data_IF_577804292193
#
_entry.id   IF_577804292193
#
_cell.length_a   1.000
_cell.length_b   1.000
_cell.length_c   1.000
_cell.angle_alpha   90.00
_cell.angle_beta   90.00
_cell.angle_gamma   90.00
#
_symmetry.space_group_name_H-M   'P 1'
#
loop_
_entity.id
_entity.type
_entity.pdbx_description
1 polymer ?
#
# COMPACT_ATOMS: atom_id res chain seq x y z
N UNK A 1 -23.05 23.90 6.22
CA UNK A 1 -23.47 23.02 5.20
C UNK A 1 -22.11 21.91 5.38
N UNK A 2 -22.50 21.22 5.21
CA UNK A 2 -21.54 19.45 5.80
C UNK A 2 -21.03 19.29 3.91
N UNK A 3 -19.85 19.44 4.03
CA UNK A 3 -19.10 19.11 2.88
C UNK A 3 -19.46 17.37 2.61
N UNK A 4 -20.37 16.94 1.79
CA UNK A 4 -20.43 15.88 1.75
C UNK A 4 -18.99 15.73 1.34
N UNK A 5 -18.30 14.31 2.25
CA UNK A 5 -16.83 14.19 1.72
C UNK A 5 -17.00 12.94 0.73
N UNK A 6 -16.91 13.52 -0.81
CA UNK A 6 -17.37 12.92 -2.04
C UNK A 6 -15.81 11.45 -1.74
N UNK A 7 -16.61 10.79 -1.58
CA UNK A 7 -15.51 9.39 -1.62
C UNK A 7 -14.84 9.20 -2.96
N UNK A 8 -13.34 9.96 -3.22
CA UNK A 8 -12.82 9.41 -4.21
C UNK A 8 -12.74 8.05 -5.07
N UNK A 9 -13.37 7.75 -6.28
CA UNK A 9 -14.01 6.56 -7.13
C UNK A 9 -12.09 6.13 -7.45
N UNK A 10 -11.88 4.68 -7.60
CA UNK A 10 -10.71 4.33 -8.06
C UNK A 10 -11.16 3.54 -9.53
N UNK A 11 -10.67 3.03 -10.32
CA UNK A 11 -10.93 2.93 -11.10
C UNK A 11 -9.75 1.47 -10.94
N UNK A 12 -10.51 0.20 -12.02
CA UNK A 12 -9.23 -0.82 -11.74
C UNK A 12 -9.41 -1.96 -13.09
N UNK A 13 -8.55 -2.14 -14.01
CA UNK A 13 -9.29 -3.51 -14.67
C UNK A 13 -7.80 -4.51 -14.43
N UNK A 14 -8.58 -5.49 -13.83
CA UNK A 14 -8.10 -6.89 -13.49
C UNK A 14 -8.59 -7.69 -14.48
N UNK A 15 -6.84 -8.41 -14.81
CA UNK A 15 -7.51 -9.76 -15.72
C UNK A 15 -7.11 -11.12 -14.77
N UNK A 16 -8.16 -12.07 -14.85
CA UNK A 16 -7.77 -13.64 -14.07
C UNK A 16 -7.34 -14.43 -14.94
N UNK A 17 -6.88 -15.28 -14.63
CA UNK A 17 -6.07 -16.75 -14.81
C UNK A 17 -7.18 -17.65 -14.54
N UNK A 18 -8.23 -18.12 -15.10
CA UNK A 18 -9.45 -18.81 -14.20
C UNK A 18 -9.88 -18.24 -13.52
N UNK A 19 -10.28 -18.45 -12.20
CA UNK A 19 -10.46 -17.97 -10.77
C UNK A 19 -10.39 -17.06 -10.34
N UNK A 20 -8.54 -17.12 -10.10
CA UNK A 20 -7.98 -16.22 -9.37
C UNK A 20 -7.39 -15.22 -10.43
N UNK A 21 -7.46 -13.86 -10.00
CA UNK A 21 -6.72 -12.40 -10.52
C UNK A 21 -5.66 -12.72 -10.35
N UNK A 22 -4.99 -12.89 -11.65
CA UNK A 22 -3.46 -12.89 -11.90
C UNK A 22 -3.02 -11.43 -11.92
N UNK A 23 -3.07 -10.53 -12.25
CA UNK A 23 -2.61 -8.97 -12.23
C UNK A 23 -3.88 -7.46 -12.82
N UNK A 24 -3.29 -6.45 -11.88
CA UNK A 24 -3.97 -5.38 -11.97
C UNK A 24 -3.19 -4.17 -13.18
N UNK A 25 -3.84 -4.39 -14.74
CA UNK A 25 -3.51 -3.86 -15.85
C UNK A 25 -3.36 -2.12 -15.44
N UNK A 26 -4.66 -1.98 -15.04
CA UNK A 26 -4.72 -0.41 -15.06
C UNK A 26 -5.58 -0.48 -13.89
N UNK A 27 -4.71 0.61 -12.62
CA UNK A 27 -5.45 1.37 -11.27
C UNK A 27 -5.43 2.71 -11.58
N UNK A 28 -6.01 3.54 -11.35
CA UNK A 28 -5.90 5.00 -10.95
C UNK A 28 -7.00 5.45 -9.87
N UNK A 29 -6.39 6.05 -8.74
CA UNK A 29 -7.01 6.54 -7.43
C UNK A 29 -7.61 8.24 -7.78
N UNK A 30 -8.43 9.01 -6.44
CA UNK A 30 -8.77 9.81 -6.56
C UNK A 30 -9.40 10.75 -7.63
N UNK A 31 -10.61 9.56 -8.68
CA UNK A 31 -11.01 10.23 -9.63
C UNK A 31 -12.12 10.98 -8.97
N UNK A 32 -12.82 11.94 -9.51
CA UNK A 32 -14.01 12.55 -9.32
C UNK A 32 -14.83 11.46 -9.81
N UNK A 33 -16.17 11.74 -8.81
CA UNK A 33 -17.76 10.97 -10.23
C UNK A 33 -17.91 11.30 -11.15
N UNK A 34 -17.73 13.13 -11.64
CA UNK A 34 -17.37 14.00 -13.14
C UNK A 34 -16.59 13.47 -14.08
N UNK A 35 -15.48 13.18 -13.45
CA UNK A 35 -14.54 12.55 -14.52
C UNK A 35 -15.27 11.02 -14.81
N UNK A 36 -15.36 10.17 -14.06
CA UNK A 36 -15.39 9.10 -14.23
C UNK A 36 -16.97 8.84 -15.29
N UNK A 37 -17.87 9.75 -14.94
CA UNK A 37 -19.07 9.81 -16.08
C UNK A 37 -18.81 10.35 -17.50
N UNK A 38 -17.58 11.13 -17.40
CA UNK A 38 -17.25 11.50 -18.59
C UNK A 38 -16.11 10.84 -19.62
N UNK A 39 -15.49 9.98 -18.61
CA UNK A 39 -14.40 9.12 -19.22
C UNK A 39 -14.72 7.85 -19.26
N UNK A 40 -15.90 7.56 -18.54
CA UNK A 40 -16.52 5.52 -18.59
C UNK A 40 -16.13 4.98 -19.88
N UNK A 41 -16.60 5.38 -20.63
CA UNK A 41 -16.48 4.93 -22.28
C UNK A 41 -14.72 4.57 -22.77
N UNK A 42 -14.25 5.66 -22.10
CA UNK A 42 -12.34 5.40 -22.24
C UNK A 42 -11.96 3.97 -21.65
N UNK A 43 -12.44 3.93 -20.29
CA UNK A 43 -12.32 3.12 -19.38
C UNK A 43 -12.63 1.16 -19.89
N UNK A 44 -13.94 1.66 -20.32
CA UNK A 44 -14.56 0.76 -21.38
C UNK A 44 -13.90 -0.31 -22.52
N UNK A 45 -13.11 1.01 -22.97
CA UNK A 45 -12.71 0.72 -24.72
C UNK A 45 -11.34 -0.15 -23.97
N UNK A 46 -10.65 0.57 -23.03
CA UNK A 46 -9.43 0.01 -22.93
C UNK A 46 -9.25 -1.67 -22.07
N UNK A 47 -9.97 -1.51 -21.19
CA UNK A 47 -10.95 -3.09 -21.00
C UNK A 47 -10.94 -4.29 -22.32
N UNK A 48 -11.94 -3.57 -23.40
CA UNK A 48 -12.45 -4.38 -24.17
C UNK A 48 -11.02 -4.50 -25.35
N UNK A 49 -10.01 -3.55 -25.42
CA UNK A 49 -8.98 -3.96 -26.05
C UNK A 49 -8.12 -4.80 -25.96
N UNK A 50 -7.35 -4.59 -23.81
CA UNK A 50 -6.71 -5.82 -23.51
C UNK A 50 -7.70 -7.34 -23.71
N UNK A 51 -9.33 -7.04 -23.46
CA UNK A 51 -9.87 -8.54 -23.85
C UNK A 51 -9.74 -9.13 -25.26
N UNK A 52 -9.95 -7.87 -26.08
CA UNK A 52 -9.35 -8.41 -27.40
C UNK A 52 -8.29 -9.26 -28.17
N UNK A 53 -6.89 -8.97 -27.32
CA UNK A 53 -5.89 -9.22 -27.61
C UNK A 53 -5.31 -10.63 -26.53
N UNK A 54 -6.25 -10.54 -25.38
CA UNK A 54 -6.03 -11.83 -24.19
C UNK A 54 -7.32 -12.56 -24.47
N UNK A 55 -7.64 -13.41 -26.02
CA UNK A 55 -9.49 -13.97 -25.75
C UNK A 55 -9.58 -15.10 -24.77
N UNK A 56 -8.32 -15.68 -24.42
CA UNK A 56 -8.31 -16.78 -23.33
C UNK A 56 -8.84 -16.51 -21.68
N UNK A 57 -8.44 -15.15 -21.67
CA UNK A 57 -8.06 -14.61 -20.28
C UNK A 57 -9.85 -13.95 -19.79
N UNK A 58 -9.67 -13.89 -18.61
CA UNK A 58 -10.50 -13.06 -18.21
C UNK A 58 -10.91 -11.34 -17.65
N UNK A 59 -11.05 -10.46 -18.08
CA UNK A 59 -10.70 -9.04 -18.27
C UNK A 59 -12.23 -8.71 -17.00
N UNK A 60 -11.87 -8.13 -16.49
CA UNK A 60 -13.30 -6.91 -15.56
C UNK A 60 -12.61 -5.95 -15.38
N UNK A 61 -13.55 -4.94 -15.92
CA UNK A 61 -13.31 -3.50 -15.39
C UNK A 61 -14.19 -3.31 -13.97
N UNK A 62 -13.15 -2.41 -13.17
CA UNK A 62 -14.41 -2.00 -11.35
C UNK A 62 -14.19 -1.05 -11.24
N UNK A 63 -15.25 -0.12 -11.64
CA UNK A 63 -15.09 1.30 -10.67
C UNK A 63 -15.98 1.36 -9.43
N UNK A 64 -15.44 1.70 -8.12
CA UNK A 64 -16.00 1.21 -6.59
C UNK A 64 -15.02 2.56 -6.22
N UNK A 65 -16.29 2.97 -5.02
CA UNK A 65 -15.36 3.82 -4.09
C UNK A 65 -14.46 3.39 -3.46
N UNK A 66 -13.09 4.16 -3.16
CA UNK A 66 -11.70 4.28 -2.72
C UNK A 66 -12.06 4.29 -1.33
N UNK A 67 -11.85 2.88 -0.69
CA UNK A 67 -11.65 3.00 0.79
C UNK A 67 -10.54 2.55 1.15
N UNK A 68 -9.33 2.02 0.43
CA UNK A 68 -7.91 1.95 0.97
C UNK A 68 -7.08 3.09 0.87
N UNK A 69 -6.29 2.93 1.98
CA UNK A 69 -5.03 4.19 2.18
C UNK A 69 -3.91 3.87 1.59
N UNK A 70 -3.46 5.01 0.42
CA UNK A 70 -2.54 4.68 -0.38
C UNK A 70 -1.73 6.09 -0.34
N UNK A 71 -0.38 5.95 -1.35
CA UNK A 71 0.71 6.64 -1.48
C UNK A 71 0.72 7.33 0.38
N UNK A 72 1.14 8.73 0.55
CA UNK A 72 0.82 9.53 1.60
C UNK A 72 0.14 9.17 2.84
N UNK A 73 -0.88 8.91 2.47
CA UNK A 73 -1.85 8.82 3.30
C UNK A 73 -1.70 7.62 4.23
N UNK A 74 -1.26 6.15 3.31
CA UNK A 74 -1.21 5.05 4.27
C UNK A 74 0.36 4.99 4.73
N UNK A 75 1.36 5.95 4.29
CA UNK A 75 3.02 6.59 4.85
C UNK A 75 2.17 6.97 6.27
N UNK A 76 1.73 8.16 6.12
CA UNK A 76 1.00 8.79 7.70
C UNK A 76 0.42 7.52 8.56
N UNK A 77 -0.53 6.91 8.35
CA UNK A 77 -1.24 6.43 8.94
C UNK A 77 -0.44 4.96 9.47
N UNK A 78 0.55 4.37 8.45
CA UNK A 78 1.16 3.11 9.03
C UNK A 78 2.74 3.50 9.99
N UNK A 79 3.15 5.42 9.66
CA UNK A 79 4.12 5.69 10.29
C UNK A 79 3.81 5.56 12.01
N UNK A 80 2.59 6.57 12.24
CA UNK A 80 2.23 6.77 13.60
C UNK A 80 1.76 4.92 14.21
N UNK A 81 1.07 3.75 13.46
CA UNK A 81 1.41 2.69 13.96
C UNK A 81 2.55 1.79 14.48
N UNK A 82 3.00 1.95 13.47
CA UNK A 82 5.12 1.74 13.74
C UNK A 82 5.47 2.34 14.66
N UNK A 83 5.19 3.76 14.68
CA UNK A 83 6.45 4.53 16.10
C UNK A 83 5.75 4.12 17.05
N UNK A 84 4.39 4.29 17.34
CA UNK A 84 3.59 3.21 18.43
C UNK A 84 4.32 2.24 18.81
N UNK A 85 4.18 0.93 17.70
CA UNK A 85 4.56 -0.48 18.14
C UNK A 85 5.69 -0.65 19.03
N UNK A 86 6.88 0.56 18.18
CA UNK A 86 8.47 0.59 18.18
C UNK A 86 9.04 1.34 19.50
N UNK A 87 8.21 1.72 19.79
CA UNK A 87 7.75 2.84 21.23
C UNK A 87 7.38 1.78 22.30
N UNK A 88 6.33 0.75 21.99
CA UNK A 88 6.19 0.01 23.10
C UNK A 88 7.50 -1.37 23.34
N UNK A 89 7.70 -1.42 21.99
CA UNK A 89 9.06 -2.34 22.33
C UNK A 89 10.10 -1.64 23.03
N UNK A 90 10.24 -0.83 23.01
CA UNK A 90 11.41 0.11 22.98
C UNK A 90 11.79 0.22 24.84
N UNK A 91 9.77 0.48 25.25
CA UNK A 91 9.76 0.28 26.57
C UNK A 91 9.87 -1.06 27.40
N UNK A 92 9.24 -2.26 26.33
CA UNK A 92 9.70 -3.84 27.04
C UNK A 92 10.83 -3.91 27.09
N UNK A 93 12.15 -3.26 26.11
CA UNK A 93 13.25 -3.95 26.00
C UNK A 93 14.09 -3.29 27.41
N UNK A 94 13.71 -1.95 27.83
CA UNK A 94 14.55 -1.31 28.49
C UNK A 94 13.98 -1.88 30.03
N UNK A 95 12.41 -2.21 30.44
CA UNK A 95 12.31 -3.06 31.36
C UNK A 95 12.30 -4.76 31.86
N UNK A 96 12.75 -5.26 30.70
CA UNK A 96 12.96 -6.43 30.82
C UNK A 96 14.52 -6.65 32.11
N UNK A 97 14.61 -7.65 32.81
CA UNK A 97 15.63 -7.58 33.42
C UNK A 97 16.29 -8.67 32.74
N UNK A 98 17.68 -7.97 33.23
CA UNK A 98 18.67 -8.87 32.61
C UNK A 98 19.01 -9.51 34.21
N UNK A 99 18.66 -11.35 33.60
CA UNK A 99 19.14 -12.15 35.09
C UNK A 99 20.16 -12.83 34.54
N UNK A 100 21.28 -13.24 35.86
CA UNK A 100 22.06 -14.22 35.91
C UNK A 100 23.35 -13.98 34.56
N UNK A 101 23.73 -12.26 34.33
CA UNK A 101 24.78 -12.14 33.09
C UNK A 101 25.98 -11.81 33.60
N UNK A 102 26.93 -13.24 34.08
CA UNK A 102 28.33 -13.12 34.58
C UNK A 102 29.25 -12.32 33.91
N UNK A 103 28.95 -12.34 32.66
CA UNK A 103 29.81 -11.76 31.42
C UNK A 103 29.68 -10.81 30.79
N UNK A 104 27.96 -10.21 31.24
CA UNK A 104 27.43 -9.12 30.20
C UNK A 104 27.18 -8.90 28.67
N UNK A 105 27.07 -10.56 28.49
CA UNK A 105 26.62 -10.54 26.62
C UNK A 105 25.55 -10.34 26.62
N UNK A 106 24.43 -10.81 27.67
CA UNK A 106 22.99 -10.41 27.59
C UNK A 106 22.60 -9.39 27.67
N UNK A 107 23.38 -8.69 28.71
CA UNK A 107 23.38 -7.07 28.44
C UNK A 107 23.69 -6.26 27.60
N UNK A 108 25.10 -6.71 26.43
CA UNK A 108 25.28 -6.15 25.40
C UNK A 108 24.23 -6.37 24.37
N UNK A 109 23.62 -7.50 24.11
CA UNK A 109 23.11 -7.69 23.09
C UNK A 109 21.82 -7.28 23.44
N UNK A 110 21.38 -6.44 24.65
CA UNK A 110 20.36 -6.10 25.25
C UNK A 110 20.09 -4.23 24.55
N UNK A 111 21.77 -3.80 24.82
CA UNK A 111 21.68 -2.19 24.66
C UNK A 111 21.88 -2.49 22.94
N UNK A 112 22.74 -3.43 22.32
CA UNK A 112 22.65 -3.42 20.79
C UNK A 112 20.89 -3.73 19.88
N UNK A 113 20.30 -3.86 20.65
CA UNK A 113 18.60 -4.07 20.06
C UNK A 113 17.56 -2.97 20.93
N UNK A 114 18.06 -2.55 21.92
CA UNK A 114 18.04 -0.81 21.92
C UNK A 114 18.22 0.14 21.17
N UNK A 115 19.45 0.15 20.90
CA UNK A 115 20.06 1.62 20.05
C UNK A 115 19.43 1.14 18.53
N UNK A 116 19.30 -0.27 18.50
CA UNK A 116 18.61 -0.35 16.78
C UNK A 116 17.25 -0.01 16.78
N UNK A 117 16.28 -0.54 17.38
CA UNK A 117 15.68 -0.02 17.48
C UNK A 117 14.96 1.96 17.69
N UNK A 118 16.02 2.47 18.66
CA UNK A 118 16.03 3.92 18.48
C UNK A 118 16.29 4.72 17.23
N UNK A 119 17.43 3.78 16.59
CA UNK A 119 17.42 4.28 15.57
C UNK A 119 17.13 4.17 14.34
N UNK A 120 15.61 3.15 14.21
CA UNK A 120 14.42 2.79 13.54
C UNK A 120 13.25 3.73 13.72
N UNK A 121 13.40 4.11 14.94
CA UNK A 121 12.62 5.45 15.31
C UNK A 121 12.89 6.45 14.43
N UNK A 122 14.21 6.94 15.08
CA UNK A 122 14.74 8.64 14.34
C UNK A 122 14.46 8.28 13.01
N UNK A 123 14.86 7.23 12.29
CA UNK A 123 14.57 7.36 10.87
C UNK A 123 13.17 7.27 10.42
N UNK A 124 12.12 6.83 11.17
CA UNK A 124 10.56 7.24 11.01
C UNK A 124 10.68 8.62 11.22
N UNK A 125 10.90 9.39 11.95
CA UNK A 125 10.47 10.43 12.75
C UNK A 125 11.50 11.52 11.75
N UNK A 126 12.76 11.21 11.03
CA UNK A 126 12.31 11.82 9.69
C UNK A 126 12.35 11.52 8.74
N UNK A 127 10.81 11.16 8.84
CA UNK A 127 10.28 10.40 7.80
C UNK A 127 10.82 9.18 6.38
N UNK A 128 11.99 8.85 7.07
CA UNK A 128 12.28 7.64 5.85
C UNK A 128 11.50 6.44 6.26
N UNK A 129 10.47 6.37 5.23
CA UNK A 129 9.47 5.02 5.12
C UNK A 129 10.14 4.38 4.09
N UNK A 130 10.97 2.92 4.65
CA UNK A 130 11.37 2.09 3.89
C UNK A 130 10.34 0.96 3.67
N UNK A 131 9.13 0.84 3.84
CA UNK A 131 8.33 -0.32 3.67
C UNK A 131 7.83 -0.05 2.15
N UNK A 132 6.97 -1.17 2.06
CA UNK A 132 5.83 -1.11 0.60
C UNK A 132 4.87 -0.14 0.93
N UNK A 133 4.74 0.55 -0.37
CA UNK A 133 3.73 1.95 -0.50
C UNK A 133 2.71 1.34 -1.58
N UNK A 134 1.52 1.06 -1.13
CA UNK A 134 0.63 0.72 -2.13
C UNK A 134 0.42 2.42 -3.22
N UNK A 135 0.71 1.77 -4.26
CA UNK A 135 0.65 2.51 -5.92
C UNK A 135 -0.45 3.22 -5.81
N UNK A 136 -0.56 4.78 -5.67
CA UNK A 136 -1.85 5.74 -6.32
C UNK A 136 -1.82 5.22 -7.91
N UNK A 137 -1.29 4.67 -9.00
CA UNK A 137 -1.36 4.69 -10.38
C UNK A 137 -0.67 3.41 -10.89
N UNK A 138 -1.20 2.62 -11.46
CA UNK A 138 -0.78 1.43 -12.03
C UNK A 138 -1.47 1.47 -13.86
N UNK A 139 -0.01 1.49 -14.92
CA UNK A 139 -0.82 1.49 -16.08
C UNK A 139 0.35 0.43 -16.71
N UNK A 140 -0.17 -0.80 -16.85
CA UNK A 140 0.59 -1.91 -17.91
C UNK A 140 0.07 -2.16 -19.30
N UNK A 141 -1.19 -1.61 -19.34
CA UNK A 141 -2.08 -1.85 -20.52
C UNK A 141 -1.62 -2.31 -21.77
N UNK A 142 0.10 -1.29 -22.02
CA UNK A 142 0.84 -1.39 -23.28
C UNK A 142 1.49 -2.65 -23.85
N UNK A 143 1.76 -3.62 -22.51
CA UNK A 143 2.08 -4.76 -21.66
C UNK A 143 1.58 -5.84 -22.28
N UNK A 144 0.04 -5.30 -22.26
CA UNK A 144 -1.15 -6.80 -22.83
C UNK A 144 -1.75 -6.39 -23.97
N UNK A 145 -1.30 -4.86 -24.84
CA UNK A 145 -1.99 -5.41 -26.57
C UNK A 145 -0.72 -5.31 -27.45
N UNK A 146 0.72 -5.25 -27.25
CA UNK A 146 1.36 -5.38 -27.74
C UNK A 146 2.20 -6.83 -28.01
N UNK A 147 1.57 -7.62 -27.42
CA UNK A 147 1.97 -9.21 -26.92
C UNK A 147 1.72 -10.31 -28.32
#
# INVERSE_FOLDING_TARGET
MARLIENPICVKITIFKGHHADEVVYYRNKLSVSMIEKWRWYFEYLAALIKVNNPLRKTELTICPQTLLQGEEYIEEKSKTLLKAKRTKLKTLQNKPVQNDLFNYAKQEQDSKIQTVQSEINALEQGEFNYYVPPTYINRVKEWINR
#
